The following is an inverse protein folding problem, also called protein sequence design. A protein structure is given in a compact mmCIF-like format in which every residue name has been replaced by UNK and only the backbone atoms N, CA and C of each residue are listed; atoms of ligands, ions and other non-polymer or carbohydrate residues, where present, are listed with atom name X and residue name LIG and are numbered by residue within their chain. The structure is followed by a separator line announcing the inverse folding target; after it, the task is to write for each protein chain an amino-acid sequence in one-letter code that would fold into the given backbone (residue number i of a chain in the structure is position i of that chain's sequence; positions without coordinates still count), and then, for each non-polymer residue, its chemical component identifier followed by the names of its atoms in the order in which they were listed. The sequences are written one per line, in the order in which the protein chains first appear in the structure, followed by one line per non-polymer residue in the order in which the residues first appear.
data_IF_345644360358
#
_entry.id   IF_345644360358
#
_cell.length_a   1.000
_cell.length_b   1.000
_cell.length_c   1.000
_cell.angle_alpha   90.00
_cell.angle_beta   90.00
_cell.angle_gamma   90.00
#
_symmetry.space_group_name_H-M   'P 1'
#
loop_
_entity.id
_entity.type
_entity.pdbx_description
1 polymer ?
#
# COMPACT_ATOMS: atom_id res chain seq x y z
N UNK A 1 -3.50 16.84 -13.77
CA UNK A 1 -3.86 17.36 -12.94
C UNK A 1 -4.96 16.78 -11.95
N UNK A 2 -5.04 16.09 -10.89
CA UNK A 2 -6.22 15.72 -10.40
C UNK A 2 -7.25 16.98 -10.29
N UNK A 3 -8.55 16.33 -10.22
CA UNK A 3 -9.40 17.35 -9.99
C UNK A 3 -9.53 18.08 -8.64
N UNK A 4 -9.43 19.23 -8.22
CA UNK A 4 -10.28 19.82 -6.98
C UNK A 4 -11.45 20.12 -6.77
N UNK A 5 -12.23 19.62 -5.68
CA UNK A 5 -13.38 20.59 -5.43
C UNK A 5 -13.15 21.08 -4.25
N UNK A 6 -13.68 22.41 -4.40
CA UNK A 6 -13.85 22.88 -2.78
C UNK A 6 -14.79 23.03 -2.07
N UNK A 7 -14.62 23.08 -0.21
CA UNK A 7 -14.92 22.59 0.51
C UNK A 7 -16.64 23.13 0.29
N UNK A 8 -16.83 24.26 -0.40
CA UNK A 8 -18.41 24.69 -0.64
C UNK A 8 -19.12 24.33 -1.54
N UNK A 9 -18.75 23.86 -2.37
CA UNK A 9 -19.08 22.78 -3.66
C UNK A 9 -19.08 21.52 -3.33
N UNK A 10 -18.86 20.79 -2.37
CA UNK A 10 -18.99 19.38 -1.64
C UNK A 10 -20.07 18.80 -1.54
N UNK A 11 -21.09 19.62 -1.55
CA UNK A 11 -22.72 19.18 -0.96
C UNK A 11 -23.18 18.77 -2.63
N UNK A 12 -23.06 18.77 -3.36
CA UNK A 12 -23.46 18.95 -4.78
C UNK A 12 -22.43 18.07 -5.92
N UNK A 13 -21.28 18.05 -5.15
CA UNK A 13 -20.30 17.14 -6.07
C UNK A 13 -20.47 15.60 -6.37
N UNK A 14 -20.20 14.89 -7.57
CA UNK A 14 -19.66 13.75 -8.05
C UNK A 14 -18.51 13.40 -7.25
N UNK A 15 -18.49 12.04 -7.18
CA UNK A 15 -17.41 11.38 -6.47
C UNK A 15 -16.43 10.86 -7.86
N UNK A 16 -15.48 11.50 -7.90
CA UNK A 16 -14.42 11.10 -8.82
C UNK A 16 -12.92 10.90 -8.13
N UNK A 17 -12.84 9.47 -8.92
CA UNK A 17 -11.41 8.57 -8.15
C UNK A 17 -10.28 9.50 -8.77
N UNK A 18 -9.18 9.76 -7.87
CA UNK A 18 -8.22 10.69 -7.78
C UNK A 18 -8.33 12.55 -7.53
N UNK A 19 -10.03 12.73 -7.30
CA UNK A 19 -9.95 13.65 -7.26
C UNK A 19 -9.75 14.34 -5.82
N UNK A 20 -9.42 15.27 -5.76
CA UNK A 20 -9.00 16.29 -4.32
C UNK A 20 -10.73 16.48 -3.77
N UNK A 21 -10.97 16.37 -2.58
CA UNK A 21 -12.00 17.15 -1.90
C UNK A 21 -11.58 18.17 -0.55
N UNK A 22 -11.24 19.45 -1.00
CA UNK A 22 -10.75 20.50 -0.08
C UNK A 22 -11.32 20.32 1.35
N UNK A 23 -10.81 19.97 2.37
CA UNK A 23 -11.37 20.80 3.75
C UNK A 23 -11.82 22.11 4.13
N UNK A 24 -12.39 22.20 5.37
CA UNK A 24 -12.34 23.88 5.72
C UNK A 24 -11.12 24.70 6.45
N UNK A 25 -11.65 25.61 6.47
CA UNK A 25 -10.35 26.82 6.70
C UNK A 25 -10.46 27.20 8.46
N UNK A 26 -11.91 26.62 9.07
CA UNK A 26 -12.42 27.35 10.47
C UNK A 26 -11.80 26.88 11.95
N UNK A 27 -10.75 25.99 11.64
CA UNK A 27 -10.10 24.93 12.84
C UNK A 27 -10.91 24.38 13.70
N UNK A 28 -11.59 23.70 13.01
CA UNK A 28 -12.25 22.64 13.56
C UNK A 28 -12.59 21.77 13.30
N UNK A 29 -13.58 20.79 13.69
CA UNK A 29 -14.05 19.44 13.32
C UNK A 29 -14.99 19.37 12.48
N UNK A 30 -15.16 19.89 11.92
CA UNK A 30 -16.39 20.59 10.65
C UNK A 30 -15.76 20.79 9.51
N UNK A 31 -14.23 20.97 9.57
CA UNK A 31 -13.40 21.41 8.35
C UNK A 31 -13.12 19.58 7.86
N UNK A 32 -13.52 18.89 8.41
CA UNK A 32 -13.63 17.68 7.58
C UNK A 32 -14.57 17.61 6.08
N UNK A 33 -14.33 17.00 4.96
CA UNK A 33 -15.09 17.03 3.95
C UNK A 33 -16.01 15.92 3.87
N UNK A 34 -15.31 14.93 4.54
CA UNK A 34 -16.02 13.64 4.07
C UNK A 34 -17.72 13.58 4.62
N UNK A 35 -17.95 14.54 5.69
CA UNK A 35 -19.29 14.96 6.39
C UNK A 35 -20.26 15.48 5.43
N UNK A 36 -19.48 16.04 4.74
CA UNK A 36 -20.16 17.36 3.49
C UNK A 36 -20.37 16.37 2.52
N UNK A 37 -19.49 15.44 1.82
CA UNK A 37 -19.56 14.50 0.94
C UNK A 37 -20.57 13.36 1.53
N UNK A 38 -20.63 12.72 2.53
CA UNK A 38 -21.59 11.63 2.62
C UNK A 38 -22.27 11.91 4.28
N UNK A 39 -23.37 11.17 4.52
CA UNK A 39 -24.33 11.08 5.67
C UNK A 39 -23.46 10.45 7.26
N UNK A 40 -22.16 10.26 6.91
CA UNK A 40 -20.99 10.20 7.82
C UNK A 40 -20.30 10.58 8.92
N UNK A 41 -19.91 10.53 10.15
CA UNK A 41 -19.15 11.18 11.54
C UNK A 41 -18.21 12.09 10.20
N UNK A 42 -17.58 13.38 11.24
CA UNK A 42 -16.74 14.24 10.68
C UNK A 42 -15.34 13.61 11.32
N UNK A 43 -14.67 12.18 11.73
CA UNK A 43 -13.48 11.79 12.31
C UNK A 43 -13.36 10.40 12.33
N UNK A 44 -12.38 9.41 12.22
CA UNK A 44 -12.04 8.63 12.56
C UNK A 44 -11.76 7.49 11.26
N UNK A 45 -10.95 6.06 11.47
CA UNK A 45 -11.00 5.76 10.10
C UNK A 45 -11.66 4.85 9.57
N UNK A 46 -12.88 4.44 10.35
CA UNK A 46 -13.97 3.28 9.77
C UNK A 46 -15.20 4.48 10.22
N UNK A 47 -15.67 4.64 9.08
CA UNK A 47 -17.19 6.05 9.64
C UNK A 47 -18.10 5.49 8.96
N UNK A 48 -19.62 5.69 8.98
CA UNK A 48 -20.73 4.65 8.66
C UNK A 48 -22.08 5.29 8.87
N UNK A 49 -22.93 4.83 8.56
CA UNK A 49 -24.50 5.56 8.42
C UNK A 49 -25.36 4.59 8.63
N UNK A 50 -26.20 4.50 9.69
CA UNK A 50 -27.20 3.39 9.80
C UNK A 50 -27.14 2.74 10.73
N UNK A 51 -27.20 1.48 11.27
CA UNK A 51 -26.93 0.94 12.52
C UNK A 51 -25.88 -0.44 12.12
N UNK A 52 -25.15 -0.98 12.66
CA UNK A 52 -23.90 -2.07 13.05
C UNK A 52 -24.40 -3.34 12.27
N UNK A 53 -25.32 -3.45 12.13
CA UNK A 53 -25.82 -4.69 11.40
C UNK A 53 -27.09 -4.53 9.91
N UNK A 54 -26.96 -3.10 9.70
CA UNK A 54 -27.72 -2.75 8.87
C UNK A 54 -27.33 -1.07 8.05
N UNK A 55 -25.92 -1.75 7.94
CA UNK A 55 -25.35 0.44 7.44
C UNK A 55 -25.73 0.20 6.21
N UNK A 56 -25.59 1.64 6.26
CA UNK A 56 -26.51 2.23 4.61
C UNK A 56 -25.42 2.73 3.70
N UNK A 57 -24.17 3.09 4.72
CA UNK A 57 -23.11 3.43 3.66
C UNK A 57 -21.57 3.53 4.53
N UNK A 58 -20.66 3.14 4.15
CA UNK A 58 -19.48 3.15 4.83
C UNK A 58 -18.69 4.03 4.36
N UNK A 59 -18.00 4.55 4.74
CA UNK A 59 -16.44 5.84 4.55
C UNK A 59 -15.30 4.85 5.35
N UNK A 60 -13.99 4.24 4.27
CA UNK A 60 -12.86 4.03 4.88
C UNK A 60 -12.23 4.97 4.41
N UNK A 61 -11.38 5.77 5.66
CA UNK A 61 -10.56 6.63 5.41
C UNK A 61 -8.96 6.52 5.87
N UNK A 62 -7.89 6.70 5.18
CA UNK A 62 -6.79 6.13 5.38
C UNK A 62 -5.92 7.33 5.46
N UNK A 63 -4.68 7.73 6.27
CA UNK A 63 -3.28 8.51 6.22
C UNK A 63 -2.18 8.08 5.22
N UNK A 64 -2.41 6.73 5.22
CA UNK A 64 -1.47 5.67 4.44
C UNK A 64 0.13 6.06 5.83
N UNK A 65 -0.31 6.59 7.15
CA UNK A 65 1.19 7.08 7.50
C UNK A 65 1.37 6.40 8.36
N UNK A 66 0.38 5.65 9.46
CA UNK A 66 0.62 4.60 10.28
C UNK A 66 1.94 3.72 10.08
N UNK A 67 2.93 3.66 10.70
CA UNK A 67 4.09 2.46 10.95
C UNK A 67 3.42 0.99 11.28
N UNK A 68 2.74 1.32 12.40
CA UNK A 68 2.37 0.17 12.83
C UNK A 68 1.11 -0.48 12.04
N UNK A 69 0.34 -0.09 10.70
CA UNK A 69 -1.04 -0.37 10.47
C UNK A 69 -1.07 0.08 9.14
N UNK A 70 0.27 -0.20 8.14
CA UNK A 70 0.25 0.19 6.72
C UNK A 70 -0.53 -0.18 5.69
N UNK A 71 -2.22 0.67 5.67
CA UNK A 71 -2.82 0.99 4.79
C UNK A 71 -2.48 1.54 3.53
N UNK A 72 -2.61 0.29 2.37
CA UNK A 72 -2.31 0.64 1.38
C UNK A 72 -2.84 0.19 -0.21
N UNK A 73 -3.22 0.90 -0.95
CA UNK A 73 -3.80 0.52 -1.84
C UNK A 73 -2.55 0.32 -3.21
N UNK A 74 -2.76 -0.86 -3.79
CA UNK A 74 -2.18 -1.11 -5.13
C UNK A 74 -3.16 -0.37 -6.28
N UNK A 75 -2.46 0.49 -7.05
CA UNK A 75 -3.43 1.04 -8.20
C UNK A 75 -2.99 0.25 -9.63
N UNK A 76 -2.24 -0.60 -9.58
CA UNK A 76 -2.09 -1.73 -10.59
C UNK A 76 -3.02 -2.94 -10.65
N UNK A 77 -3.63 -3.36 -9.45
CA UNK A 77 -4.45 -4.66 -9.13
C UNK A 77 -5.61 -4.14 -8.54
N UNK A 78 -5.87 -2.86 -8.18
CA UNK A 78 -7.32 -2.67 -7.17
C UNK A 78 -7.25 -2.96 -5.96
N UNK A 79 -6.07 -3.46 -5.29
CA UNK A 79 -6.54 -3.96 -4.30
C UNK A 79 -6.44 -2.98 -2.87
N UNK A 80 -6.69 -2.98 -2.68
CA UNK A 80 -6.60 -2.09 -0.95
C UNK A 80 -6.65 -2.74 0.45
N UNK A 81 -5.38 -3.06 1.02
CA UNK A 81 -4.89 -3.32 2.14
C UNK A 81 -5.49 -2.66 3.30
N UNK A 82 -6.09 -2.45 3.88
CA UNK A 82 -6.77 -1.79 5.16
C UNK A 82 -6.87 -2.61 6.62
N UNK A 83 -6.22 -1.67 7.72
CA UNK A 83 -5.78 -2.15 9.08
C UNK A 83 -7.19 -1.30 9.74
N UNK A 84 -8.05 -2.44 10.64
CA UNK A 84 -8.70 -2.11 11.77
C UNK A 84 -8.64 -1.03 13.16
N UNK A 85 -9.76 -1.19 13.91
CA UNK A 85 -9.96 0.01 14.46
C UNK A 85 -9.23 0.09 16.29
N UNK A 86 -8.55 -1.55 16.14
CA UNK A 86 -8.17 -1.86 17.43
C UNK A 86 -6.36 -1.56 17.51
N UNK A 87 -6.39 -0.67 17.37
CA UNK A 87 -4.29 0.14 17.82
C UNK A 87 -3.76 0.45 18.87
N UNK A 88 -4.52 -0.32 19.73
CA UNK A 88 -4.06 -0.26 21.21
C UNK A 88 -4.00 -1.73 22.30
N UNK A 89 -3.00 -2.00 22.99
CA UNK A 89 -3.33 -3.02 24.03
C UNK A 89 -4.03 -2.74 24.81
N UNK A 90 -4.87 -3.54 25.75
CA UNK A 90 -5.78 -4.15 26.76
C UNK A 90 -7.37 -3.63 25.89
N UNK A 91 -7.30 -4.18 24.62
CA UNK A 91 -8.86 -4.59 24.11
C UNK A 91 -9.00 -5.50 23.64
N UNK A 92 -10.26 -6.20 24.03
CA UNK A 92 -10.74 -7.50 22.82
C UNK A 92 -10.86 -7.06 21.45
N UNK A 93 -10.30 -7.87 20.70
CA UNK A 93 -10.40 -7.71 19.08
C UNK A 93 -11.79 -6.93 18.43
N UNK A 94 -12.74 -7.19 19.28
CA UNK A 94 -13.85 -6.24 18.74
C UNK A 94 -14.44 -5.53 19.66
N UNK A 95 -13.55 -5.06 20.99
CA UNK A 95 -13.99 -4.47 21.45
C UNK A 95 -13.15 -2.61 21.88
N UNK A 96 -13.71 -2.83 20.47
CA UNK A 96 -13.56 -1.02 20.01
C UNK A 96 -14.50 -0.20 20.24
N UNK A 97 -13.92 1.40 20.80
CA UNK A 97 -14.77 2.26 21.01
C UNK A 97 -15.52 2.79 20.23
N UNK A 98 -15.44 2.50 18.52
CA UNK A 98 -16.07 3.29 17.48
C UNK A 98 -16.77 1.88 16.81
N UNK A 99 -16.59 0.81 17.15
CA UNK A 99 -16.90 -0.87 16.39
C UNK A 99 -16.73 -1.11 15.23
N UNK A 100 -15.41 -0.20 15.02
CA UNK A 100 -15.05 -0.41 13.21
C UNK A 100 -14.52 -2.19 13.43
N UNK A 101 -13.84 -2.91 13.62
CA UNK A 101 -13.80 -4.03 13.67
C UNK A 101 -15.24 -5.00 13.21
N UNK A 102 -15.49 -4.88 14.73
CA UNK A 102 -16.74 -5.60 14.85
C UNK A 102 -17.66 -5.24 13.29
N UNK A 103 -17.71 -4.12 12.48
CA UNK A 103 -18.06 -3.76 10.90
C UNK A 103 -17.70 -4.03 10.21
N UNK A 104 -16.11 -4.23 10.25
CA UNK A 104 -15.36 -5.29 9.14
C UNK A 104 -15.73 -6.75 9.38
N UNK A 105 -16.05 -7.46 10.57
CA UNK A 105 -16.14 -8.64 10.78
C UNK A 105 -17.56 -8.97 9.81
N UNK A 106 -18.73 -8.14 10.35
CA UNK A 106 -20.06 -8.35 9.84
C UNK A 106 -19.90 -8.13 8.07
N UNK A 107 -19.32 -7.16 7.26
CA UNK A 107 -19.86 -7.11 5.85
C UNK A 107 -18.52 -8.07 5.37
N UNK A 108 -17.76 -8.74 5.77
CA UNK A 108 -16.73 -10.08 5.10
C UNK A 108 -17.69 -11.20 5.62
N UNK A 109 -18.55 -11.25 6.50
CA UNK A 109 -19.25 -12.57 6.71
C UNK A 109 -20.24 -12.36 5.91
N UNK A 110 -21.12 -11.28 5.68
CA UNK A 110 -22.08 -10.97 4.43
C UNK A 110 -21.32 -11.28 3.03
N UNK A 111 -20.07 -11.00 2.97
CA UNK A 111 -19.58 -10.90 1.65
C UNK A 111 -19.39 -12.07 1.23
N UNK A 112 -19.32 -13.11 1.90
CA UNK A 112 -18.92 -14.81 2.36
C UNK A 112 -19.91 -15.47 2.47
N UNK A 113 -21.51 -14.81 2.69
CA UNK A 113 -22.46 -15.37 3.16
C UNK A 113 -23.16 -15.60 1.47
N UNK A 114 -24.84 -15.96 2.13
CA UNK A 114 -25.26 -16.01 0.49
C UNK A 114 -25.63 -14.58 -0.28
N UNK A 115 -26.28 -15.13 -1.53
CA UNK A 115 -26.46 -13.76 -2.33
C UNK A 115 -27.48 -12.50 -1.60
N UNK A 116 -28.62 -13.46 -1.14
CA UNK A 116 -28.96 -12.37 -0.27
C UNK A 116 -28.07 -11.45 0.79
N UNK A 117 -27.69 -12.11 1.51
CA UNK A 117 -26.41 -11.78 2.46
C UNK A 117 -25.52 -10.43 1.95
N UNK A 118 -24.96 -11.26 0.97
CA UNK A 118 -23.72 -10.25 0.23
C UNK A 118 -24.43 -8.76 -0.69
N UNK A 119 -25.73 -9.04 -0.63
CA UNK A 119 -26.67 -7.50 -0.91
C UNK A 119 -26.65 -6.50 0.18
N UNK A 120 -26.52 -7.30 1.38
CA UNK A 120 -26.46 -6.40 2.83
C UNK A 120 -24.99 -5.58 3.00
N UNK A 121 -23.99 -5.81 2.15
CA UNK A 121 -23.11 -4.94 2.09
C UNK A 121 -23.61 -3.49 1.61
N UNK A 122 -23.06 -2.52 2.22
CA UNK A 122 -23.50 -1.10 1.88
C UNK A 122 -22.34 -1.01 1.34
N UNK A 123 -22.51 0.15 0.03
CA UNK A 123 -21.33 0.95 -0.70
C UNK A 123 -20.07 1.21 0.47
N UNK A 124 -19.12 1.14 -0.06
CA UNK A 124 -17.73 1.59 0.61
C UNK A 124 -16.79 2.33 -0.03
N UNK A 125 -16.65 3.39 0.14
CA UNK A 125 -16.24 4.42 -0.51
C UNK A 125 -14.79 4.86 0.27
N UNK A 126 -14.09 4.76 0.24
CA UNK A 126 -12.68 4.65 0.53
C UNK A 126 -11.89 6.65 0.35
N UNK A 127 -11.54 6.82 0.99
CA UNK A 127 -10.81 8.45 0.85
C UNK A 127 -9.22 8.15 1.40
N UNK A 128 -8.53 8.87 1.08
CA UNK A 128 -6.81 8.95 1.32
C UNK A 128 -6.21 10.22 1.45
N UNK A 129 -5.67 10.15 2.62
CA UNK A 129 -5.55 12.12 3.18
C UNK A 129 -4.28 12.40 2.97
N UNK A 130 -4.53 13.77 1.63
CA UNK A 130 -3.42 14.18 0.86
C UNK A 130 -2.24 14.77 1.64
N UNK A 131 -2.28 15.05 2.99
CA UNK A 131 -1.25 15.44 4.02
C UNK A 131 -0.88 16.87 4.03
N UNK A 132 -2.09 17.56 3.20
CA UNK A 132 -2.11 19.21 3.01
C UNK A 132 -3.26 18.87 3.62
N UNK A 133 -3.33 19.93 4.79
CA UNK A 133 -4.60 20.49 5.48
C UNK A 133 -5.49 19.48 5.78
N UNK A 134 -6.82 18.88 5.44
CA UNK A 134 -7.83 18.20 5.64
C UNK A 134 -8.35 17.87 4.73
N UNK A 135 -7.47 17.98 3.59
CA UNK A 135 -7.98 17.69 2.08
C UNK A 135 -7.95 16.43 2.17
N UNK A 136 -8.85 15.52 0.96
CA UNK A 136 -8.98 13.60 1.10
C UNK A 136 -9.00 13.90 -0.18
N UNK A 137 -8.48 12.87 -0.74
CA UNK A 137 -8.45 12.27 -1.99
C UNK A 137 -9.64 10.83 -2.69
N UNK A 138 -10.42 10.80 -3.18
CA UNK A 138 -11.16 10.08 -3.08
C UNK A 138 -10.35 8.64 -3.97
N UNK A 139 -10.25 7.63 -3.19
CA UNK A 139 -9.60 6.08 -4.02
C UNK A 139 -10.55 5.54 -4.94
N UNK A 140 -12.01 5.42 -4.40
CA UNK A 140 -12.74 4.93 -5.19
C UNK A 140 -13.97 3.74 -4.39
N UNK A 141 -14.87 3.51 -4.98
CA UNK A 141 -15.53 2.56 -4.32
C UNK A 141 -15.36 1.43 -4.40
N UNK A 142 -14.86 0.32 -2.98
CA UNK A 142 -14.63 -0.81 -2.99
C UNK A 142 -15.85 -1.95 -2.29
N UNK A 143 -15.49 -2.94 -2.83
CA UNK A 143 -16.26 -4.31 -2.27
C UNK A 143 -14.95 -4.98 -1.58
N UNK A 144 -15.97 -5.92 -0.21
CA UNK A 144 -14.69 -6.69 0.57
C UNK A 144 -14.12 -7.71 -0.61
N UNK A 145 -13.08 -8.11 -0.25
CA UNK A 145 -12.39 -9.65 -0.71
C UNK A 145 -11.27 -8.89 -1.52
N UNK A 146 -10.50 -9.47 -2.76
CA UNK A 146 -9.83 -9.36 -3.42
C UNK A 146 -10.00 -10.95 -4.15
N UNK A 147 -9.70 -10.78 -5.56
CA UNK A 147 -9.53 -11.96 -6.60
C UNK A 147 -8.01 -12.93 -6.46
N UNK A 148 -7.27 -12.71 -5.86
CA UNK A 148 -6.19 -13.49 -6.00
C UNK A 148 -6.34 -13.97 -4.02
N UNK A 149 -7.27 -13.31 -3.34
CA UNK A 149 -7.16 -13.86 -2.35
C UNK A 149 -8.40 -15.41 -2.04
N UNK A 150 -7.89 -16.14 -0.97
CA UNK A 150 -8.98 -16.90 -0.64
C UNK A 150 -9.83 -16.28 0.54
N UNK A 151 -10.83 -17.13 0.65
CA UNK A 151 -11.82 -15.96 1.85
C UNK A 151 -11.66 -16.40 2.95
N UNK A 152 -10.28 -16.81 3.62
CA UNK A 152 -9.83 -17.04 4.74
C UNK A 152 -8.86 -15.55 5.10
N UNK A 153 -8.52 -15.37 4.01
CA UNK A 153 -7.11 -14.23 3.92
C UNK A 153 -7.71 -12.87 3.89
N UNK A 154 -8.76 -12.88 3.40
CA UNK A 154 -9.31 -11.44 3.33
C UNK A 154 -9.59 -10.92 4.17
N UNK A 155 -9.77 -11.63 5.64
CA UNK A 155 -9.91 -10.61 7.03
C UNK A 155 -8.83 -11.52 8.10
N UNK A 156 -8.00 -10.97 8.43
CA UNK A 156 -7.67 -11.87 9.24
C UNK A 156 -7.11 -10.81 10.67
N UNK A 157 -7.18 -11.79 12.01
CA UNK A 157 -6.25 -11.00 12.75
C UNK A 157 -5.24 -11.42 13.09
N UNK A 158 -4.06 -10.24 13.33
CA UNK A 158 -3.21 -9.91 13.05
C UNK A 158 -2.88 -9.55 14.50
N UNK A 159 -1.68 -10.27 15.42
CA UNK A 159 -1.06 -10.10 16.05
C UNK A 159 0.20 -8.55 15.91
N UNK A 160 0.31 -7.89 16.67
CA UNK A 160 1.42 -6.95 17.05
C UNK A 160 1.52 -6.88 18.52
N UNK A 161 2.68 -5.82 18.52
CA UNK A 161 3.20 -5.86 20.17
C UNK A 161 3.83 -4.48 20.31
N UNK A 162 3.25 -3.74 21.36
CA UNK A 162 3.57 -2.02 20.92
C UNK A 162 4.02 -2.26 22.79
N UNK A 163 5.07 -1.62 23.34
CA UNK A 163 5.40 -1.43 24.71
C UNK A 163 5.71 -2.44 25.29
N UNK A 164 6.15 -3.77 24.73
CA UNK A 164 5.82 -5.28 25.26
C UNK A 164 4.90 -5.55 25.56
N UNK A 165 3.36 -5.11 25.16
CA UNK A 165 2.19 -5.58 25.37
C UNK A 165 1.29 -5.96 23.83
N UNK A 166 0.90 -7.63 23.38
CA UNK A 166 0.48 -8.01 22.40
C UNK A 166 -1.18 -7.59 22.23
N UNK A 167 -1.28 -6.99 21.25
CA UNK A 167 -2.59 -7.29 20.65
C UNK A 167 -3.10 -7.49 19.48
N UNK A 168 -4.38 -7.62 19.07
CA UNK A 168 -4.99 -7.95 17.43
C UNK A 168 -5.31 -6.93 16.93
N UNK A 169 -5.31 -7.31 15.72
CA UNK A 169 -6.33 -6.03 14.97
C UNK A 169 -6.54 -6.57 13.62
N UNK A 170 -7.47 -6.42 12.97
CA UNK A 170 -7.53 -6.81 11.58
C UNK A 170 -7.12 -6.37 10.47
N UNK A 171 -6.25 -7.66 9.51
CA UNK A 171 -6.43 -6.77 8.58
C UNK A 171 -7.18 -7.58 7.19
N UNK A 172 -7.69 -5.86 6.51
CA UNK A 172 -8.79 -6.58 5.64
C UNK A 172 -8.53 -6.45 3.99
N UNK A 173 -8.63 -7.27 3.49
CA UNK A 173 -8.46 -6.75 1.63
C UNK A 173 -10.06 -6.47 1.40
N UNK A 174 -9.96 -5.40 0.36
CA UNK A 174 -10.99 -5.05 -0.76
C UNK A 174 -10.24 -4.90 -1.46
N UNK A 175 -11.27 -4.65 -2.83
CA UNK A 175 -11.45 -4.68 -4.72
C UNK A 175 -11.90 -3.12 -4.59
N UNK A 176 -10.75 -1.80 -4.80
CA UNK A 176 -11.58 -1.27 -5.89
C UNK A 176 -12.45 -1.70 -6.95
N UNK A 177 -13.53 -1.32 -7.09
CA UNK A 177 -14.62 -1.62 -8.60
C UNK A 177 -14.13 -0.21 -9.55
N UNK A 178 -13.75 -0.69 -10.48
CA UNK A 178 -14.22 0.21 -11.74
C UNK A 178 -15.43 0.64 -12.29
N UNK A 179 -15.78 1.76 -11.20
CA UNK A 179 -16.92 2.12 -11.33
C UNK A 179 -17.22 3.33 -11.82
N UNK A 180 -16.20 3.54 -12.31
CA UNK A 180 -16.34 5.47 -12.93
C UNK A 180 -17.05 6.18 -12.26
N UNK A 181 -17.65 7.28 -12.78
CA UNK A 181 -17.65 8.38 -11.58
C UNK A 181 -19.62 8.30 -10.44
N UNK A 182 -18.78 8.25 -9.17
CA UNK A 182 -20.35 8.29 -8.34
C UNK A 182 -20.96 8.97 -8.18
N UNK A 183 -22.32 9.01 -8.70
CA UNK A 183 -22.84 9.91 -8.94
C UNK A 183 -23.35 10.79 -7.46
N UNK A 184 -23.52 12.04 -7.62
CA UNK A 184 -24.29 12.74 -6.46
C UNK A 184 -25.56 12.28 -6.08
N UNK A 185 -26.38 11.88 -6.58
CA UNK A 185 -27.67 11.91 -6.52
C UNK A 185 -27.95 10.13 -6.14
N UNK A 186 -27.53 9.59 -6.68
CA UNK A 186 -27.08 7.81 -5.53
C UNK A 186 -26.57 7.98 -3.94
N UNK A 187 -25.70 8.91 -3.71
CA UNK A 187 -24.96 9.08 -2.65
C UNK A 187 -25.75 9.69 -1.70
N UNK A 188 -26.85 10.78 -2.58
CA UNK A 188 -28.09 11.33 -1.29
C UNK A 188 -29.55 10.54 -1.47
N UNK A 189 -29.45 9.16 -1.98
CA UNK A 189 -30.31 8.24 -2.10
C UNK A 189 -29.71 7.34 -0.62
N UNK A 190 -28.67 7.02 -0.44
CA UNK A 190 -28.29 6.39 0.41
C UNK A 190 -28.79 6.40 1.47
N UNK A 191 -29.52 7.85 2.69
CA UNK A 191 -29.80 7.88 3.93
C UNK A 191 -31.65 7.17 3.54
N UNK A 192 -32.42 7.14 2.34
CA UNK A 192 -33.76 7.26 1.69
C UNK A 192 -33.76 5.77 2.37
N UNK A 193 -34.90 5.30 2.49
CA UNK A 193 -35.70 3.98 2.56
C UNK A 193 -35.94 3.39 0.95
N UNK A 194 -36.06 4.66 -0.13
CA UNK A 194 -35.92 4.28 -1.56
C UNK A 194 -34.40 4.97 -2.43
N UNK A 195 -33.92 3.81 -2.38
CA UNK A 195 -32.10 3.59 -3.09
C UNK A 195 -32.73 4.22 -4.25
N UNK A 196 -31.71 4.85 -5.27
CA UNK A 196 -31.63 5.30 -6.55
C UNK A 196 -31.15 4.32 -7.14
N UNK A 197 -30.94 2.84 -7.11
CA UNK A 197 -30.20 1.74 -7.66
C UNK A 197 -29.86 2.14 -9.34
N UNK A 198 -30.40 2.84 -9.79
CA UNK A 198 -30.58 3.78 -11.17
C UNK A 198 -29.24 4.35 -11.39
N UNK A 199 -29.20 5.15 -10.41
CA UNK A 199 -27.59 5.87 -10.08
C UNK A 199 -26.43 5.06 -10.06
N UNK A 200 -26.80 3.78 -9.22
CA UNK A 200 -25.84 2.89 -8.53
C UNK A 200 -24.80 2.70 -9.91
N UNK A 201 -23.43 2.65 -9.30
CA UNK A 201 -22.58 2.19 -10.45
C UNK A 201 -22.72 0.31 -10.89
N UNK A 202 -22.56 0.29 -12.03
CA UNK A 202 -23.11 -0.91 -12.39
C UNK A 202 -22.27 -1.74 -11.89
N UNK A 203 -21.17 -1.92 -11.72
CA UNK A 203 -19.66 -3.18 -11.33
C UNK A 203 -20.76 -3.22 -9.60
N UNK A 204 -20.79 -2.08 -9.38
CA UNK A 204 -21.11 -2.76 -7.91
C UNK A 204 -22.75 -3.62 -7.78
N UNK A 205 -23.48 -3.23 -8.35
CA UNK A 205 -24.72 -3.84 -8.77
C UNK A 205 -24.41 -5.27 -9.53
N UNK A 206 -23.37 -5.48 -10.04
CA UNK A 206 -23.26 -6.91 -10.51
C UNK A 206 -22.43 -7.45 -9.44
N UNK A 207 -21.71 -7.22 -9.08
CA UNK A 207 -20.98 -8.01 -7.68
C UNK A 207 -22.06 -8.43 -6.77
N UNK A 208 -22.87 -7.55 -6.10
CA UNK A 208 -23.82 -7.73 -5.48
C UNK A 208 -25.28 -8.87 -5.91
N UNK A 209 -25.08 -8.76 -7.10
CA UNK A 209 -25.75 -10.05 -7.48
C UNK A 209 -25.35 -11.05 -7.58
N UNK A 210 -24.05 -11.34 -7.64
CA UNK A 210 -23.01 -12.34 -7.65
C UNK A 210 -22.18 -12.81 -8.48
N UNK A 211 -21.84 -11.49 -8.79
CA UNK A 211 -20.40 -11.93 -9.82
C UNK A 211 -19.35 -11.37 -9.30
N UNK A 212 -18.38 -11.81 -10.18
CA UNK A 212 -16.50 -11.69 -9.44
C UNK A 212 -16.89 -9.76 -9.40
N UNK A 213 -15.74 -9.00 -8.82
CA UNK A 213 -15.08 -8.19 -8.65
C UNK A 213 -14.27 -7.54 -9.75
N UNK A 214 -15.17 -6.97 -10.05
CA UNK A 214 -13.95 -5.70 -11.55
C UNK A 214 -13.67 -5.19 -10.81
N UNK A 215 -11.80 -4.92 -10.40
CA UNK A 215 -11.11 -4.03 -10.16
C UNK A 215 -10.68 -3.13 -11.22
N UNK A 216 -10.77 -1.78 -10.56
CA UNK A 216 -10.15 -0.36 -11.22
C UNK A 216 -8.85 -0.32 -11.45
N UNK A 217 -7.98 -1.27 -12.16
CA UNK A 217 -6.32 -1.50 -12.42
C UNK A 217 -6.26 -0.15 -13.40
N UNK A 218 -4.70 0.31 -12.81
CA UNK A 218 -3.73 1.19 -13.27
C UNK A 218 -2.97 0.52 -13.48
N UNK A 219 -3.31 0.31 -15.26
CA UNK A 219 -1.77 -0.65 -15.79
C UNK A 219 -0.79 0.13 -15.78
N UNK A 220 0.68 0.31 -14.45
CA UNK A 220 1.49 0.97 -15.36
C UNK A 220 2.17 1.22 -16.33
N UNK A 221 2.06 2.37 -17.06
CA UNK A 221 2.82 2.96 -18.31
C UNK A 221 4.46 2.55 -18.00
N UNK A 222 4.75 2.34 -19.39
CA UNK A 222 6.15 1.99 -19.14
C UNK A 222 7.08 2.93 -19.27
N UNK A 223 6.94 3.69 -18.26
CA UNK A 223 6.99 5.12 -18.04
C UNK A 223 8.56 4.88 -17.20
N UNK A 224 9.76 5.03 -17.48
CA UNK A 224 10.74 5.29 -16.42
C UNK A 224 10.69 6.72 -15.20
N UNK A 225 10.52 6.42 -14.45
CA UNK A 225 10.18 7.01 -13.20
C UNK A 225 11.05 7.97 -12.76
N UNK A 226 10.95 9.12 -12.62
CA UNK A 226 11.35 10.26 -12.26
C UNK A 226 12.11 10.13 -11.20
N UNK A 227 13.21 11.49 -10.73
CA UNK A 227 14.02 11.60 -9.67
C UNK A 227 12.53 11.84 -8.51
N UNK A 228 11.35 12.51 -8.86
CA UNK A 228 10.67 12.96 -7.50
C UNK A 228 9.93 11.14 -7.13
N UNK A 229 9.39 10.60 -8.03
CA UNK A 229 9.18 9.42 -8.13
C UNK A 229 9.73 8.61 -7.01
N UNK A 230 11.20 8.31 -7.32
CA UNK A 230 12.12 7.60 -6.37
C UNK A 230 12.57 7.95 -5.09
N UNK A 231 12.14 9.58 -5.05
CA UNK A 231 12.96 9.52 -3.68
C UNK A 231 11.63 10.03 -2.70
N UNK A 232 12.08 9.75 -1.53
CA UNK A 232 10.77 9.49 -0.12
C UNK A 232 10.49 10.80 0.48
N UNK A 233 8.98 10.69 -0.14
CA UNK A 233 7.87 12.10 0.29
C UNK A 233 7.95 12.31 1.85
N UNK A 234 7.35 10.82 2.57
CA UNK A 234 7.24 12.03 3.84
C UNK A 234 8.90 12.22 4.86
N UNK A 235 8.73 12.55 5.93
CA UNK A 235 9.88 13.18 6.49
C UNK A 235 10.06 11.78 7.52
N UNK A 236 8.90 10.93 7.76
CA UNK A 236 9.62 9.85 8.07
C UNK A 236 9.93 9.36 7.39
N UNK A 237 9.93 8.37 6.24
CA UNK A 237 10.31 8.01 5.15
C UNK A 237 11.99 8.42 4.50
N UNK A 238 11.95 9.98 4.54
CA UNK A 238 13.39 10.39 4.61
C UNK A 238 14.16 10.54 5.94
N UNK A 239 13.62 10.22 6.50
CA UNK A 239 14.48 9.62 8.05
C UNK A 239 14.89 8.42 7.76
N UNK A 240 14.00 7.70 7.53
CA UNK A 240 14.87 5.99 7.06
C UNK A 240 15.87 6.13 6.12
N UNK A 241 15.42 6.65 5.50
CA UNK A 241 16.76 6.79 3.99
C UNK A 241 17.83 7.09 4.38
N UNK A 242 17.70 8.12 5.27
CA UNK A 242 18.93 8.70 5.75
C UNK A 242 19.76 8.33 7.17
N UNK A 243 18.90 7.52 7.78
CA UNK A 243 19.24 6.54 8.99
C UNK A 243 20.21 5.50 8.35
N UNK A 244 19.85 4.63 7.13
CA UNK A 244 20.24 3.64 6.55
C UNK A 244 21.64 4.35 5.63
N UNK A 245 21.88 5.29 5.27
CA UNK A 245 22.47 5.75 4.49
C UNK A 245 23.91 5.92 5.08
N UNK A 246 23.61 7.07 6.42
CA UNK A 246 24.62 7.34 7.43
C UNK A 246 24.94 6.17 8.00
N UNK A 247 24.32 4.75 8.37
CA UNK A 247 24.78 3.79 8.75
C UNK A 247 25.89 2.82 8.09
N UNK A 248 25.88 3.22 6.34
CA UNK A 248 26.40 2.31 5.80
C UNK A 248 27.45 3.27 4.99
N UNK A 249 27.34 4.39 4.91
CA UNK A 249 28.50 5.47 4.33
C UNK A 249 29.90 5.12 4.38
N UNK A 250 30.30 4.69 5.49
CA UNK A 250 31.83 4.27 5.63
C UNK A 250 32.17 2.91 5.49
N UNK A 251 31.33 2.08 5.15
CA UNK A 251 31.35 0.58 5.03
C UNK A 251 30.54 0.43 4.15
N UNK A 252 30.81 0.56 2.81
CA UNK A 252 29.53 0.40 1.59
C UNK A 252 29.21 -0.97 1.18
N UNK A 253 30.32 -1.78 1.39
CA UNK A 253 30.05 -2.92 1.01
C UNK A 253 29.19 -4.02 2.24
N UNK A 254 28.98 -3.14 3.57
CA UNK A 254 28.14 -3.93 3.97
C UNK A 254 26.80 -3.49 4.25
N UNK A 255 26.39 -2.70 3.03
CA UNK A 255 25.18 -2.44 2.27
C UNK A 255 24.50 -3.54 1.80
N UNK A 256 25.59 -4.36 1.45
CA UNK A 256 25.15 -5.31 0.63
C UNK A 256 24.04 -6.35 0.89
N UNK A 257 24.62 -6.90 2.36
CA UNK A 257 23.50 -7.41 3.58
C UNK A 257 22.39 -6.88 3.50
N UNK A 258 22.04 -5.58 4.20
CA UNK A 258 20.87 -5.09 4.19
C UNK A 258 20.27 -4.98 2.86
N UNK A 259 20.91 -5.08 2.31
CA UNK A 259 20.43 -4.85 0.41
C UNK A 259 19.67 -6.15 0.10
N UNK A 260 20.14 -7.38 0.49
CA UNK A 260 19.44 -8.73 0.44
C UNK A 260 18.37 -9.19 1.68
N UNK A 261 18.61 -8.30 2.49
CA UNK A 261 17.19 -8.25 3.55
C UNK A 261 16.30 -7.83 3.08
N UNK A 262 16.49 -6.63 2.57
CA UNK A 262 15.43 -5.80 1.40
C UNK A 262 14.74 -6.78 0.65
N UNK A 263 15.51 -7.34 -0.18
CA UNK A 263 14.69 -8.08 -1.20
C UNK A 263 14.00 -9.07 -0.69
N UNK A 264 14.55 -9.74 0.55
CA UNK A 264 13.98 -10.68 1.04
C UNK A 264 12.55 -10.10 1.23
N UNK A 265 12.18 -9.27 2.27
CA UNK A 265 11.33 -8.65 2.59
C UNK A 265 10.48 -8.48 1.37
N UNK A 266 10.96 -7.68 0.33
CA UNK A 266 10.26 -7.41 -0.75
C UNK A 266 9.48 -8.29 -1.90
N UNK A 267 10.41 -9.37 -1.73
CA UNK A 267 10.06 -10.86 -2.32
C UNK A 267 9.56 -11.60 -1.77
N UNK A 268 8.62 -12.22 -1.55
CA UNK A 268 8.13 -13.63 -0.26
C UNK A 268 8.69 -14.35 -0.96
N UNK A 269 8.38 -14.99 -2.06
CA UNK A 269 8.72 -16.46 -2.39
C UNK A 269 10.05 -16.40 -2.90
N UNK A 270 11.30 -15.30 -2.61
CA UNK A 270 12.59 -15.12 -2.86
C UNK A 270 13.37 -16.12 -1.56
N UNK A 271 14.13 -16.71 -1.75
CA UNK A 271 14.68 -17.91 -1.48
C UNK A 271 16.76 -18.00 -1.58
N UNK A 272 17.69 -18.53 -1.17
CA UNK A 272 18.77 -18.75 -0.85
C UNK A 272 18.89 -17.52 -1.46
N UNK A 273 19.05 -16.36 -0.50
CA UNK A 273 19.69 -15.00 -0.91
C UNK A 273 21.50 -15.44 -0.20
N UNK A 274 22.39 -15.14 -1.04
CA UNK A 274 23.39 -14.89 -0.71
C UNK A 274 24.39 -14.14 -0.96
N UNK A 275 25.11 -13.10 -0.40
CA UNK A 275 26.38 -12.03 -0.33
C UNK A 275 27.40 -12.78 -1.17
N UNK A 276 27.60 -12.17 -2.01
CA UNK A 276 28.80 -12.90 -2.90
C UNK A 276 29.91 -12.03 -2.54
N UNK A 277 31.08 -13.06 -1.83
CA UNK A 277 31.98 -12.27 -2.25
C UNK A 277 32.72 -11.47 -3.01
N UNK A 278 33.69 -10.28 -2.99
CA UNK A 278 34.31 -9.92 -3.96
C UNK A 278 35.05 -10.08 -5.15
N UNK A 279 35.24 -11.25 -5.33
CA UNK A 279 35.71 -12.13 -6.15
C UNK A 279 35.68 -13.24 -6.79
N UNK A 280 34.50 -14.35 -6.35
CA UNK A 280 33.88 -15.39 -6.97
C UNK A 280 33.04 -15.97 -8.26
N UNK A 281 31.85 -14.63 -8.06
CA UNK A 281 30.75 -15.02 -8.79
C UNK A 281 31.05 -13.41 -9.58
N UNK A 282 31.26 -12.88 -10.15
CA UNK A 282 31.33 -11.80 -11.58
C UNK A 282 31.34 -10.59 -11.12
N UNK A 283 31.29 -10.35 -9.76
CA UNK A 283 31.35 -9.24 -8.93
C UNK A 283 29.82 -8.56 -8.84
N UNK A 284 28.98 -10.03 -8.71
CA UNK A 284 27.88 -8.92 -8.18
C UNK A 284 28.02 -8.87 -6.71
N UNK A 285 26.82 -8.18 -6.21
CA UNK A 285 26.56 -8.27 -4.51
C UNK A 285 26.15 -9.10 -3.76
N UNK A 286 24.52 -9.67 -4.75
CA UNK A 286 23.99 -10.42 -4.38
C UNK A 286 23.48 -11.74 -5.23
N UNK A 287 23.09 -12.83 -4.66
CA UNK A 287 22.05 -13.52 -5.73
C UNK A 287 21.57 -14.39 -4.97
N UNK A 288 20.22 -14.68 -5.61
CA UNK A 288 19.37 -16.00 -5.14
C UNK A 288 18.38 -16.08 -6.18
N UNK A 289 17.22 -16.71 -5.35
CA UNK A 289 16.20 -17.59 -6.47
C UNK A 289 14.78 -17.05 -5.94
N UNK A 290 13.85 -17.05 -6.73
CA UNK A 290 12.53 -17.14 -6.50
C UNK A 290 11.76 -17.68 -7.51
N UNK A 291 10.52 -18.25 -6.80
CA UNK A 291 9.67 -19.18 -6.64
C UNK A 291 8.61 -18.85 -7.58
N UNK A 292 8.25 -19.13 -8.60
CA UNK A 292 7.20 -19.13 -9.65
C UNK A 292 6.06 -20.29 -9.38
N UNK A 293 4.41 -19.99 -8.95
CA UNK A 293 3.93 -21.34 -8.51
C UNK A 293 3.87 -21.67 -7.47
N UNK A 294 3.36 -22.84 -7.13
CA UNK A 294 3.38 -23.52 -5.66
C UNK A 294 2.95 -25.47 -6.45
N UNK A 295 3.60 -26.20 -4.96
CA UNK A 295 3.55 -27.33 -4.62
C UNK A 295 4.85 -27.42 -5.94
N UNK A 296 4.76 -29.03 -6.76
CA UNK A 296 5.49 -29.72 -7.15
C UNK A 296 5.46 -29.14 -8.74
N UNK A 297 4.32 -28.50 -9.33
CA UNK A 297 5.17 -27.77 -10.45
C UNK A 297 5.61 -26.36 -10.56
N UNK A 298 5.82 -25.92 -9.30
CA UNK A 298 6.25 -24.81 -9.51
C UNK A 298 7.49 -24.62 -9.86
N UNK A 299 8.19 -23.15 -10.53
CA UNK A 299 9.64 -23.24 -11.31
C UNK A 299 10.19 -22.34 -10.29
N UNK A 300 11.70 -22.14 -10.41
CA UNK A 300 12.74 -21.61 -9.67
C UNK A 300 13.21 -20.46 -10.85
N UNK A 301 13.63 -19.25 -10.41
CA UNK A 301 14.31 -18.01 -11.29
C UNK A 301 15.21 -17.48 -10.81
N UNK A 302 16.63 -17.51 -11.04
CA UNK A 302 17.43 -17.25 -10.22
C UNK A 302 17.54 -15.30 -10.87
N UNK A 303 17.95 -14.77 -9.91
CA UNK A 303 18.18 -13.58 -9.95
C UNK A 303 19.78 -12.94 -9.41
N UNK A 304 19.77 -12.00 -9.68
CA UNK A 304 21.25 -10.97 -8.92
C UNK A 304 21.28 -9.53 -8.90
N UNK A 305 21.30 -9.47 -7.53
CA UNK A 305 21.27 -7.92 -6.56
C UNK A 305 22.64 -6.55 -7.24
N UNK A 306 22.60 -5.85 -7.69
CA UNK A 306 23.64 -4.91 -7.08
C UNK A 306 22.94 -3.85 -6.43
N UNK A 307 23.74 -3.38 -5.49
CA UNK A 307 23.53 -2.74 -4.56
C UNK A 307 24.57 -1.50 -4.59
N UNK A 308 23.97 -0.23 -3.91
CA UNK A 308 24.95 1.25 -4.15
C UNK A 308 24.24 2.11 -3.19
N UNK A 309 24.87 2.20 -2.29
CA UNK A 309 24.66 3.20 -0.86
C UNK A 309 25.02 4.38 -1.24
N UNK A 310 24.22 4.87 -1.87
CA UNK A 310 24.22 6.70 -2.75
C UNK A 310 23.93 7.51 -1.92
N UNK A 311 24.59 8.69 -1.44
CA UNK A 311 23.56 9.66 -0.61
C UNK A 311 22.49 10.18 -1.37
N UNK A 312 21.82 10.60 -0.65
CA UNK A 312 20.59 10.81 -1.32
C UNK A 312 20.31 12.02 -2.10
N UNK A 313 20.14 12.05 -3.11
CA UNK A 313 20.27 13.10 -4.45
C UNK A 313 21.50 12.47 -5.08
N UNK A 314 22.22 12.02 -5.13
CA UNK A 314 23.33 11.22 -6.38
C UNK A 314 22.46 10.22 -7.05
N UNK A 315 22.90 10.09 -8.46
CA UNK A 315 21.76 9.04 -9.11
C UNK A 315 22.77 8.14 -9.43
N UNK A 316 21.97 6.67 -9.34
CA UNK A 316 22.94 5.75 -9.96
C UNK A 316 22.43 5.68 -12.00
N UNK A 317 23.71 5.50 -12.41
CA UNK A 317 23.64 5.74 -13.80
C UNK A 317 23.86 4.47 -14.28
N UNK A 318 23.80 4.69 -16.17
CA UNK A 318 24.25 3.69 -17.34
C UNK A 318 25.15 2.89 -16.52
N UNK A 319 26.62 3.14 -15.80
CA UNK A 319 27.80 2.12 -15.86
C UNK A 319 27.37 1.27 -14.63
N UNK A 320 26.60 1.73 -13.98
CA UNK A 320 25.82 0.49 -12.71
C UNK A 320 25.19 -0.06 -13.69
N UNK A 321 24.88 0.67 -14.23
CA UNK A 321 23.08 -0.58 -14.75
C UNK A 321 23.58 -1.43 -15.80
N UNK A 322 24.18 -1.01 -16.88
CA UNK A 322 25.10 -2.06 -17.73
C UNK A 322 26.18 -3.17 -17.08
N UNK A 323 26.89 -2.75 -15.74
CA UNK A 323 27.03 -3.34 -15.30
C UNK A 323 26.46 -4.77 -14.58
N UNK A 324 25.32 -4.45 -14.11
CA UNK A 324 23.77 -5.32 -13.56
C UNK A 324 23.54 -6.33 -14.78
N UNK A 325 23.44 -5.73 -15.72
CA UNK A 325 22.73 -6.54 -17.50
C UNK A 325 23.71 -7.18 -17.85
N UNK A 326 24.87 -6.84 -17.91
CA UNK A 326 26.35 -7.87 -18.65
C UNK A 326 26.54 -8.62 -17.31
N UNK A 327 26.06 -8.90 -16.10
CA UNK A 327 26.42 -10.01 -14.82
C UNK A 327 24.95 -10.62 -14.87
N UNK A 328 23.54 -10.53 -15.67
CA UNK A 328 22.65 -11.54 -15.60
C UNK A 328 22.81 -12.55 -16.41
N UNK A 329 22.13 -13.54 -16.37
CA UNK A 329 22.36 -14.69 -17.27
C UNK A 329 21.28 -14.75 -17.83
N UNK A 330 21.23 -15.64 -19.18
CA UNK A 330 20.08 -16.54 -19.70
C UNK A 330 19.11 -16.67 -18.94
N UNK A 331 17.65 -15.80 -18.56
CA UNK A 331 16.21 -16.22 -17.68
C UNK A 331 16.50 -16.07 -16.19
N UNK A 332 17.20 -14.94 -16.03
CA UNK A 332 17.38 -14.03 -14.66
C UNK A 332 16.98 -12.78 -15.01
N UNK A 333 16.26 -12.14 -13.78
CA UNK A 333 16.10 -10.62 -13.91
C UNK A 333 17.12 -10.52 -12.50
N UNK A 334 17.74 -8.88 -12.97
CA UNK A 334 17.98 -8.20 -11.71
C UNK A 334 17.12 -7.56 -10.80
N UNK A 335 18.00 -7.10 -9.56
CA UNK A 335 17.47 -6.27 -8.75
C UNK A 335 18.38 -5.24 -8.15
N UNK A 336 18.24 -3.87 -8.76
CA UNK A 336 19.02 -2.53 -8.19
C UNK A 336 18.41 -2.13 -7.00
N UNK A 337 19.01 -2.04 -6.18
CA UNK A 337 18.55 -1.46 -4.73
C UNK A 337 19.80 0.21 -4.02
N UNK A 338 18.86 0.72 -4.06
CA UNK A 338 19.94 1.89 -4.04
C UNK A 338 19.29 2.95 -2.91
N UNK A 339 19.70 3.47 -1.84
CA UNK A 339 19.62 4.64 -0.93
C UNK A 339 18.90 6.01 -1.75
N UNK A 340 19.67 5.95 -3.18
CA UNK A 340 19.10 7.18 -4.05
C UNK A 340 18.09 6.61 -5.27
N UNK A 341 18.64 7.08 -6.01
CA UNK A 341 17.76 7.27 -7.14
C UNK A 341 18.55 6.76 -8.26
N UNK A 342 17.31 6.00 -10.02
CA UNK A 342 18.08 5.95 -10.67
C UNK A 342 18.16 7.26 -11.78
N UNK A 343 19.08 6.96 -12.29
CA UNK A 343 18.49 8.70 -13.35
C UNK A 343 17.99 8.52 -14.53
N UNK A 344 17.41 9.14 -15.01
CA UNK A 344 15.90 8.87 -16.24
C UNK A 344 17.00 8.49 -17.38
N UNK A 345 18.51 8.58 -17.84
CA UNK A 345 18.86 7.98 -18.94
C UNK A 345 18.85 6.38 -18.73
N UNK A 346 19.75 6.07 -17.53
CA UNK A 346 19.44 4.49 -17.27
C UNK A 346 18.34 4.05 -17.30
N UNK A 347 17.18 4.74 -16.60
CA UNK A 347 15.94 4.18 -16.28
C UNK A 347 15.38 3.97 -17.80
N UNK A 348 15.51 4.64 -18.52
CA UNK A 348 14.74 4.63 -19.80
C UNK A 348 15.15 3.55 -20.36
N UNK A 349 16.44 3.28 -20.43
CA UNK A 349 17.08 2.21 -21.23
C UNK A 349 17.07 0.88 -20.78
N UNK A 350 16.94 0.55 -19.74
CA UNK A 350 16.21 -0.95 -19.16
C UNK A 350 14.90 -1.15 -19.15
N UNK A 351 13.68 0.34 -19.84
CA UNK A 351 12.99 -0.01 -19.74
C UNK A 351 12.22 0.26 -21.44
N UNK A 352 13.24 0.54 -22.24
CA UNK A 352 12.69 0.58 -23.48
C UNK A 352 13.54 -0.64 -24.42
N UNK A 353 14.98 -1.63 -23.77
CA UNK A 353 15.59 -2.41 -24.09
C UNK A 353 14.57 -3.74 -23.19
N UNK A 354 13.85 -3.60 -22.74
CA UNK A 354 13.10 -4.95 -21.40
C UNK A 354 13.98 -5.58 -21.14
N UNK A 355 14.79 -4.69 -20.24
CA UNK A 355 15.86 -5.52 -19.68
C UNK A 355 15.26 -6.04 -18.27
N UNK A 356 14.77 -7.32 -17.65
CA UNK A 356 14.54 -7.40 -16.84
C UNK A 356 15.20 -7.31 -15.00
N UNK A 357 15.28 -5.87 -14.95
CA UNK A 357 15.73 -5.55 -13.89
C UNK A 357 14.14 -4.93 -13.01
N UNK A 358 14.20 -5.19 -11.60
CA UNK A 358 13.45 -4.15 -10.75
C UNK A 358 14.43 -2.88 -9.76
N UNK A 359 13.75 -2.27 -9.97
CA UNK A 359 14.72 -1.04 -9.25
C UNK A 359 13.92 -0.44 -7.86
N UNK A 360 14.92 -0.86 -6.75
CA UNK A 360 14.46 -0.48 -5.42
C UNK A 360 15.44 0.56 -5.16
N UNK A 361 14.82 1.75 -5.30
CA UNK A 361 15.43 3.43 -4.56
C UNK A 361 14.93 3.83 -3.25
N UNK A 362 15.06 5.00 -2.76
CA UNK A 362 15.28 5.21 -1.61
C UNK A 362 13.83 5.19 -0.94
N UNK A 363 13.14 5.61 -2.59
CA UNK A 363 11.58 5.61 -1.98
C UNK A 363 11.21 4.39 -1.69
N UNK A 364 11.18 3.09 -2.61
CA UNK A 364 10.88 1.74 -2.14
C UNK A 364 11.21 1.68 -0.96
N UNK A 365 12.90 1.19 -0.59
CA UNK A 365 13.46 1.30 0.49
C UNK A 365 12.20 1.20 1.73
N UNK A 366 12.64 2.40 1.80
CA UNK A 366 11.79 3.40 3.35
C UNK A 366 10.50 2.63 2.90
N UNK A 367 9.22 2.78 1.89
CA UNK A 367 8.35 1.97 1.96
C UNK A 367 8.07 0.45 2.57
N UNK A 368 9.43 -0.12 2.07
CA UNK A 368 9.40 -2.01 2.36
C UNK A 368 9.99 -1.89 3.99
N UNK A 369 10.32 -1.10 4.28
CA UNK A 369 10.90 -0.98 6.26
C UNK A 369 9.80 -0.60 6.52
N UNK A 370 8.60 0.21 6.39
CA UNK A 370 7.98 0.75 6.81
C UNK A 370 6.72 -0.17 6.98
N UNK A 371 6.42 -1.12 5.99
CA UNK A 371 5.41 -2.12 5.95
C UNK A 371 5.94 -3.04 6.68
N UNK A 372 7.35 -3.59 6.60
CA UNK A 372 7.74 -4.92 7.64
C UNK A 372 7.29 -4.78 8.81
N UNK A 373 7.67 -3.76 9.13
CA UNK A 373 7.09 -3.39 10.73
C UNK A 373 8.65 -2.96 11.97
N UNK A 374 9.60 -3.63 10.92
CA UNK A 374 11.04 -4.03 11.40
C UNK A 374 11.86 -2.37 11.79
N UNK A 375 10.84 -1.02 12.17
CA UNK A 375 11.59 -0.13 12.40
C UNK A 375 10.00 0.11 13.49
N UNK A 376 9.25 -0.72 13.92
CA UNK A 376 8.28 0.01 15.14
C UNK A 376 8.82 0.32 16.30
N UNK A 377 9.36 -1.13 16.93
CA UNK A 377 10.18 -0.75 18.15
C UNK A 377 11.79 -0.23 18.11
N UNK A 378 11.70 1.58 18.69
CA UNK A 378 12.96 1.76 18.98
C UNK A 378 13.34 2.55 17.71
N UNK A 379 12.98 2.13 16.12
CA UNK A 379 13.20 2.91 14.82
C UNK A 379 14.24 2.04 14.36
N UNK A 380 14.52 2.83 13.30
CA UNK A 380 15.35 1.92 12.04
C UNK A 380 16.76 2.17 12.70
N UNK A 381 17.44 2.67 14.10
CA UNK A 381 18.73 2.92 13.99
C UNK A 381 18.78 1.49 14.82
N UNK A 382 17.56 1.55 16.31
CA UNK A 382 17.95 0.20 16.86
C UNK A 382 18.03 -0.74 15.86
N UNK A 383 17.08 -1.09 14.91
CA UNK A 383 17.01 -1.85 13.70
C UNK A 383 18.59 -2.49 13.18
N UNK A 384 19.19 -1.22 12.76
CA UNK A 384 19.88 -1.54 12.13
C UNK A 384 21.47 -1.42 13.46
N UNK A 385 21.35 -1.38 14.35
CA UNK A 385 22.50 -2.01 15.43
C UNK A 385 22.32 -3.05 15.79
N UNK A 386 21.30 -3.60 16.01
CA UNK A 386 20.82 -4.80 16.25
C UNK A 386 20.97 -5.57 15.47
N UNK A 387 20.92 -5.74 13.84
CA UNK A 387 21.25 -6.84 12.54
C UNK A 387 22.33 -6.47 11.86
N UNK A 388 22.55 -5.51 11.60
CA UNK A 388 23.99 -4.95 11.45
C UNK A 388 24.65 -3.99 11.87
N UNK A 389 25.38 -5.01 12.77
CA UNK A 389 26.33 -3.58 14.24
C UNK A 389 27.42 -3.42 13.46
N UNK A 390 27.82 -2.38 13.47
CA UNK A 390 29.56 -1.79 12.87
C UNK A 390 30.12 -2.51 13.31
N UNK A 391 31.24 -3.34 13.08
CA UNK A 391 32.58 -3.97 13.43
C UNK A 391 33.18 -2.67 13.64
N UNK A 392 34.36 -2.84 14.85
CA UNK A 392 34.92 -1.76 15.31
C UNK A 392 35.91 -1.43 14.86
#
# INVERSE_FOLDING_TARGET
MAATVPFDGLAEADLIVDAVYEGGTSGNAGDDPIGKLLPVGNSGGIRFRGRIGAPKVIALVTSGADADWPDWLDVETGVLTYFGDNKRPGHELHETSRRGNHLLRNIFDWSNGTLADRQRVPPILVFGGTGVRRNHRFLGLAVPGASHASSIDELVGIWRSTGGQRYQNYRALFTILDAGTIKRGWLDSLDSDDVAYDLAPPAFLAWGSGADAEPLRAPRTREARSRQDQEPITAEHQEIVRAIHAHFATHPYEFEQFAASVVRMYLSNAFDIEVTRPSRDGGRDAVGRYRVGTGPSAIEIDFAVEAKCYRPGNSVGVREMSRLISRMRHRQFGIMVTTSHVDKQAYSEIKEDGHPIVVLSGRDIAEIIHRSGVAADGGIDAYLQAHFPRYP
#
